data_IF_231076243177
#
_entry.id   IF_231076243177
#
_cell.length_a   1.000
_cell.length_b   1.000
_cell.length_c   1.000
_cell.angle_alpha   90.00
_cell.angle_beta   90.00
_cell.angle_gamma   90.00
#
_symmetry.space_group_name_H-M   'P 1'
#
loop_
_entity.id
_entity.type
_entity.pdbx_description
1 polymer ?
#
# COMPACT_ATOMS: atom_id res chain seq x y z
N UNK A 1 -20.31 15.54 -11.69
CA UNK A 1 -19.49 14.36 -11.56
C UNK A 1 -20.38 13.15 -12.14
N UNK A 2 -21.69 12.90 -11.67
CA UNK A 2 -22.15 11.92 -11.96
C UNK A 2 -22.29 11.40 -13.29
N UNK A 3 -22.74 12.45 -14.24
CA UNK A 3 -22.29 12.84 -15.80
C UNK A 3 -21.17 12.55 -15.98
N UNK A 4 -20.25 13.93 -15.83
CA UNK A 4 -19.10 13.73 -16.43
C UNK A 4 -17.95 12.87 -16.05
N UNK A 5 -17.97 12.48 -14.72
CA UNK A 5 -17.10 11.52 -14.32
C UNK A 5 -17.16 9.67 -14.51
N UNK A 6 -18.61 9.53 -14.56
CA UNK A 6 -19.56 8.32 -14.92
C UNK A 6 -18.88 8.14 -16.76
N UNK A 7 -19.04 9.31 -17.30
CA UNK A 7 -18.92 9.05 -19.08
C UNK A 7 -17.60 9.13 -19.09
N UNK A 8 -16.42 9.88 -18.54
CA UNK A 8 -15.01 9.88 -18.39
C UNK A 8 -14.21 8.43 -18.34
N UNK A 9 -15.11 7.65 -16.86
CA UNK A 9 -14.90 6.23 -16.85
C UNK A 9 -15.30 5.19 -17.64
N UNK A 10 -16.51 5.11 -18.61
CA UNK A 10 -16.86 4.41 -19.41
C UNK A 10 -15.76 4.41 -20.61
N UNK A 11 -15.95 5.96 -20.81
CA UNK A 11 -15.02 6.64 -22.25
C UNK A 11 -13.33 5.44 -22.12
N UNK A 12 -12.53 6.14 -21.27
CA UNK A 12 -11.35 5.75 -21.01
C UNK A 12 -11.23 3.57 -21.24
N UNK A 13 -12.31 3.14 -20.46
CA UNK A 13 -12.59 1.46 -20.84
C UNK A 13 -12.88 1.31 -22.38
N UNK A 14 -13.53 2.00 -23.26
CA UNK A 14 -13.72 1.80 -24.30
C UNK A 14 -12.87 2.01 -25.34
N UNK A 15 -12.16 3.21 -24.75
CA UNK A 15 -10.91 3.25 -25.83
C UNK A 15 -9.56 2.41 -25.45
N UNK A 16 -9.46 2.06 -24.75
CA UNK A 16 -8.63 0.48 -24.14
C UNK A 16 -8.93 -0.87 -24.67
N UNK A 17 -10.51 -0.61 -24.61
CA UNK A 17 -10.99 -2.44 -25.49
C UNK A 17 -11.10 -2.03 -27.19
N UNK A 18 -10.84 -0.55 -27.40
CA UNK A 18 -11.07 -0.40 -29.03
C UNK A 18 -9.11 -0.46 -29.53
N UNK A 19 -8.74 0.45 -28.52
CA UNK A 19 -7.36 -0.03 -28.85
C UNK A 19 -6.44 0.02 -27.77
N UNK A 20 -5.49 -1.45 -28.36
CA UNK A 20 -4.21 -1.58 -27.08
C UNK A 20 -3.09 -0.61 -27.09
N UNK A 21 -2.93 -0.18 -25.61
CA UNK A 21 -2.27 0.97 -25.47
C UNK A 21 -2.82 2.42 -25.94
N UNK A 22 -3.92 2.91 -25.97
CA UNK A 22 -4.56 3.88 -26.55
C UNK A 22 -3.63 5.15 -25.21
N UNK A 23 -3.24 5.92 -25.93
CA UNK A 23 -2.69 7.09 -24.90
C UNK A 23 -4.19 7.78 -24.13
N UNK A 24 -4.50 7.48 -22.52
CA UNK A 24 -5.23 8.10 -21.99
C UNK A 24 -4.64 8.88 -20.97
N UNK A 25 -4.95 10.80 -21.63
CA UNK A 25 -4.84 11.90 -20.90
C UNK A 25 -5.59 12.42 -19.78
N UNK A 26 -6.45 11.71 -19.33
CA UNK A 26 -7.45 11.55 -18.21
C UNK A 26 -7.52 10.70 -17.43
N UNK A 27 -7.77 10.25 -16.28
CA UNK A 27 -8.54 8.87 -15.80
C UNK A 27 -7.23 7.79 -15.02
N UNK A 28 -5.97 7.67 -15.98
CA UNK A 28 -5.14 7.39 -14.99
C UNK A 28 -4.54 7.80 -13.35
N UNK A 29 -4.45 6.96 -12.35
CA UNK A 29 -3.76 7.70 -11.25
C UNK A 29 -2.54 9.19 -11.82
N UNK A 30 -1.56 8.57 -12.12
CA UNK A 30 -0.86 9.55 -12.47
C UNK A 30 -1.04 10.61 -13.14
N UNK A 31 -2.15 10.85 -14.13
CA UNK A 31 -2.49 11.66 -14.44
C UNK A 31 -3.63 12.72 -13.75
N UNK A 32 -3.60 12.23 -12.54
CA UNK A 32 -4.42 13.25 -11.39
C UNK A 32 -3.54 13.91 -10.37
N UNK A 33 -2.26 13.46 -10.64
CA UNK A 33 -1.17 13.68 -9.15
C UNK A 33 -1.17 14.80 -8.77
N UNK A 34 -1.28 16.05 -10.67
CA UNK A 34 -0.61 17.36 -10.44
C UNK A 34 -1.71 18.11 -10.11
N UNK A 35 -2.89 17.36 -10.47
CA UNK A 35 -4.15 18.36 -9.55
C UNK A 35 -4.18 18.02 -7.81
N UNK A 36 -3.79 16.89 -7.76
CA UNK A 36 -4.05 16.27 -6.31
C UNK A 36 -2.91 17.15 -5.31
N UNK A 37 -2.12 17.33 -5.84
CA UNK A 37 -0.83 17.84 -5.52
C UNK A 37 -0.62 19.44 -5.12
N UNK A 38 -1.58 20.25 -6.11
CA UNK A 38 -2.11 21.48 -5.57
C UNK A 38 -2.39 22.40 -4.65
N UNK A 39 -2.58 23.42 -4.51
CA UNK A 39 -2.76 24.46 -3.62
C UNK A 39 -4.40 23.83 -3.08
N UNK A 40 -4.06 22.98 -2.05
CA UNK A 40 -5.64 22.85 -1.10
C UNK A 40 -7.09 24.12 -1.11
N UNK A 41 -6.66 24.96 -0.70
CA UNK A 41 -7.37 26.26 -1.26
C UNK A 41 -8.02 26.58 -2.21
N UNK A 42 -7.60 26.02 -3.08
CA UNK A 42 -8.25 26.10 -4.78
C UNK A 42 -8.98 24.70 -5.13
N UNK A 43 -8.38 23.90 -4.57
CA UNK A 43 -9.21 22.76 -4.58
C UNK A 43 -10.26 22.39 -3.88
N UNK A 44 -11.95 22.05 -4.46
CA UNK A 44 -12.75 21.70 -3.96
C UNK A 44 -13.12 20.28 -3.95
N UNK A 45 -13.89 19.55 -3.18
CA UNK A 45 -14.36 18.36 -3.08
C UNK A 45 -15.25 17.75 -4.37
N UNK A 46 -15.23 16.52 -4.75
CA UNK A 46 -16.06 16.48 -6.12
C UNK A 46 -17.93 16.53 -5.97
N UNK A 47 -18.24 16.33 -4.84
CA UNK A 47 -19.50 16.86 -4.61
C UNK A 47 -19.68 18.19 -4.26
N UNK A 48 -18.85 19.46 -4.82
CA UNK A 48 -19.09 20.63 -4.80
C UNK A 48 -19.92 21.04 -5.88
N UNK A 49 -20.91 21.82 -6.03
CA UNK A 49 -21.32 22.38 -6.96
C UNK A 49 -20.82 23.35 -8.13
N UNK A 50 -20.98 22.76 -9.24
CA UNK A 50 -20.09 23.18 -10.40
C UNK A 50 -19.57 24.63 -10.45
N UNK A 51 -20.51 25.55 -10.03
CA UNK A 51 -20.21 26.74 -10.05
C UNK A 51 -19.45 27.75 -9.14
N UNK A 52 -19.13 26.62 -8.32
CA UNK A 52 -18.23 26.95 -6.89
C UNK A 52 -16.64 26.24 -7.11
N UNK A 53 -16.44 25.67 -8.10
CA UNK A 53 -14.96 24.61 -7.97
C UNK A 53 -14.48 25.55 -9.32
N UNK A 54 -12.57 25.76 -8.39
CA UNK A 54 -12.01 26.32 -9.56
C UNK A 54 -11.60 25.72 -11.07
N UNK A 55 -11.45 24.57 -11.04
CA UNK A 55 -10.97 23.64 -12.34
C UNK A 55 -11.96 22.60 -12.62
N UNK A 56 -12.70 22.85 -12.98
CA UNK A 56 -14.11 21.94 -13.19
C UNK A 56 -13.82 20.75 -13.92
N UNK A 57 -12.57 20.60 -15.15
CA UNK A 57 -12.29 19.59 -15.57
C UNK A 57 -11.44 18.57 -15.02
N UNK A 58 -10.96 19.00 -13.71
CA UNK A 58 -10.71 18.24 -12.77
C UNK A 58 -11.15 18.01 -12.08
N UNK A 59 -11.97 18.21 -11.28
CA UNK A 59 -12.64 18.31 -10.73
C UNK A 59 -13.97 17.14 -10.85
N UNK A 60 -15.22 17.84 -11.98
CA UNK A 60 -15.61 16.55 -12.79
C UNK A 60 -15.56 15.64 -13.44
N UNK A 61 -14.35 15.89 -14.03
CA UNK A 61 -14.46 14.62 -15.02
C UNK A 61 -13.13 13.87 -14.67
N UNK A 62 -11.46 14.19 -14.47
CA UNK A 62 -10.57 13.73 -14.23
C UNK A 62 -10.21 12.96 -12.60
N UNK A 63 -10.64 13.79 -11.84
CA UNK A 63 -10.47 13.10 -10.52
C UNK A 63 -11.86 11.51 -9.84
N UNK A 64 -13.10 12.29 -10.47
CA UNK A 64 -13.72 11.01 -10.35
C UNK A 64 -13.15 9.72 -11.37
N UNK A 65 -13.41 9.94 -12.23
CA UNK A 65 -12.57 9.21 -13.45
C UNK A 65 -11.82 8.04 -13.46
N UNK A 66 -10.34 8.88 -12.36
CA UNK A 66 -9.25 8.73 -11.56
C UNK A 66 -9.67 7.31 -10.28
N UNK A 67 -10.63 7.85 -9.71
CA UNK A 67 -11.24 7.16 -8.87
C UNK A 67 -11.88 5.81 -8.96
N UNK A 68 -12.84 6.17 -9.86
CA UNK A 68 -13.46 4.88 -10.55
C UNK A 68 -12.57 3.84 -11.07
N UNK A 69 -11.33 4.50 -11.65
CA UNK A 69 -10.40 3.40 -12.30
C UNK A 69 -9.42 2.67 -11.03
N UNK A 70 -9.24 3.46 -9.87
CA UNK A 70 -8.70 2.63 -8.92
C UNK A 70 -9.74 1.63 -8.01
N UNK A 71 -11.06 2.41 -7.60
CA UNK A 71 -11.61 1.54 -7.64
C UNK A 71 -11.58 0.05 -8.32
N UNK A 72 -11.96 0.05 -9.49
CA UNK A 72 -11.98 -0.87 -10.03
C UNK A 72 -10.74 -1.72 -10.35
N UNK A 73 -9.63 -1.18 -10.31
CA UNK A 73 -8.19 -2.26 -10.77
C UNK A 73 -7.42 -2.39 -9.35
N UNK A 74 -7.63 -1.50 -8.48
CA UNK A 74 -6.67 -1.66 -7.43
C UNK A 74 -7.32 -2.18 -6.18
N UNK A 75 -8.58 -1.52 -5.90
CA UNK A 75 -9.49 -2.03 -4.86
C UNK A 75 -10.12 -3.15 -4.67
N UNK A 76 -11.64 -3.05 -5.63
CA UNK A 76 -12.34 -4.30 -5.79
C UNK A 76 -11.92 -5.30 -6.68
N UNK A 77 -11.07 -5.29 -7.83
CA UNK A 77 -10.80 -5.57 -9.12
C UNK A 77 -12.16 -5.74 -9.99
N UNK A 78 -12.19 -6.01 -11.23
CA UNK A 78 -12.54 -5.67 -12.48
C UNK A 78 -14.28 -6.13 -12.16
N UNK A 79 -13.80 -8.10 -11.90
CA UNK A 79 -15.11 -8.55 -11.65
C UNK A 79 -16.15 -8.38 -11.04
N UNK A 80 -16.06 -7.60 -9.22
CA UNK A 80 -16.64 -7.27 -8.55
C UNK A 80 -17.07 -5.83 -8.92
N UNK A 81 -16.61 -5.03 -9.14
CA UNK A 81 -16.55 -3.58 -9.78
C UNK A 81 -17.49 -3.35 -11.23
N UNK A 82 -17.38 -4.52 -12.39
CA UNK A 82 -18.46 -4.54 -12.94
C UNK A 82 -19.97 -4.91 -12.93
N UNK A 83 -19.97 -6.18 -11.49
CA UNK A 83 -21.12 -6.91 -11.19
C UNK A 83 -21.67 -5.46 -10.45
N UNK A 84 -21.17 -4.83 -9.66
CA UNK A 84 -22.14 -3.75 -9.10
C UNK A 84 -22.17 -2.71 -10.15
N UNK A 85 -21.80 -2.51 -10.60
CA UNK A 85 -22.08 -1.25 -11.96
C UNK A 85 -22.82 -1.57 -12.41
N UNK A 86 -22.81 -2.05 -13.37
CA UNK A 86 -24.27 -3.35 -14.20
C UNK A 86 -25.27 -2.99 -12.86
N UNK A 87 -25.24 -3.47 -11.79
CA UNK A 87 -26.44 -3.80 -11.22
C UNK A 87 -26.82 -2.29 -10.87
N UNK A 88 -26.15 -1.23 -10.50
CA UNK A 88 -26.89 0.12 -10.83
C UNK A 88 -27.50 0.89 -11.79
N UNK A 89 -26.49 0.20 -13.01
CA UNK A 89 -27.24 0.67 -14.38
C UNK A 89 -28.50 0.36 -14.01
N UNK A 90 -28.42 -1.35 -14.18
CA UNK A 90 -30.12 -1.92 -14.14
C UNK A 90 -31.11 -1.42 -13.46
N UNK A 91 -30.43 -0.86 -11.88
CA UNK A 91 -31.53 -0.43 -10.86
C UNK A 91 -32.33 0.94 -11.17
N UNK A 92 -31.06 1.59 -11.78
CA UNK A 92 -31.18 3.29 -11.99
C UNK A 92 -31.68 3.76 -13.59
N UNK A 93 -31.64 2.57 -14.68
CA UNK A 93 -32.00 2.68 -15.75
C UNK A 93 -33.69 3.55 -15.79
N UNK A 94 -33.68 4.41 -16.53
CA UNK A 94 -34.67 5.53 -16.96
C UNK A 94 -35.22 6.11 -15.43
N UNK A 95 -34.26 6.80 -14.93
CA UNK A 95 -34.64 7.46 -13.34
C UNK A 95 -33.97 8.27 -13.10
N UNK A 96 -33.56 9.31 -12.02
CA UNK A 96 -32.77 10.36 -11.92
C UNK A 96 -31.95 9.68 -10.16
N UNK A 97 -31.05 9.13 -10.57
CA UNK A 97 -29.96 8.38 -9.77
C UNK A 97 -28.98 9.77 -8.68
N UNK A 98 -28.49 9.68 -7.29
CA UNK A 98 -28.06 10.94 -7.24
C UNK A 98 -26.84 10.28 -6.47
N UNK A 99 -25.56 10.80 -6.07
CA UNK A 99 -24.93 9.87 -5.81
C UNK A 99 -24.96 8.82 -4.35
N UNK A 100 -25.29 9.45 -3.69
CA UNK A 100 -25.92 8.03 -2.86
C UNK A 100 -26.06 6.93 -3.18
N UNK A 101 -27.35 7.19 -4.21
CA UNK A 101 -27.55 5.63 -4.85
C UNK A 101 -26.87 4.71 -5.79
N UNK A 102 -25.55 5.60 -6.39
CA UNK A 102 -24.14 4.71 -7.10
C UNK A 102 -23.39 4.19 -5.81
N UNK A 103 -23.48 5.21 -4.65
CA UNK A 103 -22.47 4.76 -3.66
C UNK A 103 -23.01 3.74 -2.85
N UNK A 104 -24.41 3.23 -2.49
CA UNK A 104 -25.07 2.27 -2.17
C UNK A 104 -24.95 1.42 -3.24
N UNK A 105 -25.76 1.19 -3.79
CA UNK A 105 -25.39 -0.14 -4.81
C UNK A 105 -24.30 -0.40 -5.06
N UNK A 106 -22.99 0.15 -5.21
CA UNK A 106 -21.54 -0.10 -5.59
C UNK A 106 -21.51 -1.48 -4.14
N UNK A 107 -21.62 -0.58 -3.18
CA UNK A 107 -21.11 -1.21 -1.73
C UNK A 107 -22.16 -2.60 -1.82
N UNK A 108 -23.79 -2.63 -1.87
CA UNK A 108 -24.18 -3.65 -1.39
C UNK A 108 -24.20 -4.54 -2.51
N UNK A 109 -24.10 -3.83 -3.94
CA UNK A 109 -23.81 -5.49 -4.73
C UNK A 109 -22.63 -5.88 -4.73
N UNK A 110 -21.35 -5.64 -4.01
CA UNK A 110 -20.16 -5.87 -4.26
C UNK A 110 -20.07 -6.62 -2.57
N UNK A 111 -20.67 -6.34 -2.12
CA UNK A 111 -20.53 -6.77 0.23
C UNK A 111 -19.01 -6.22 0.13
N UNK A 112 -18.60 -4.48 -0.34
CA UNK A 112 -17.62 -4.29 0.57
C UNK A 112 -17.96 -2.99 1.10
N UNK A 113 -17.06 -2.78 1.83
CA UNK A 113 -17.42 -1.41 2.61
C UNK A 113 -16.62 -0.26 1.82
N UNK A 114 -16.85 0.40 1.38
CA UNK A 114 -16.20 1.87 0.78
C UNK A 114 -16.69 3.30 1.30
N UNK A 115 -17.05 3.50 1.99
CA UNK A 115 -17.40 4.12 2.72
C UNK A 115 -16.09 4.92 3.13
N UNK A 116 -15.25 4.37 3.77
CA UNK A 116 -13.42 5.29 3.36
C UNK A 116 -13.70 5.72 1.68
N UNK A 117 -13.66 5.04 1.06
CA UNK A 117 -12.99 5.55 -0.05
C UNK A 117 -14.15 6.56 -1.20
N UNK A 118 -15.08 6.30 -0.77
CA UNK A 118 -16.24 7.73 -0.89
C UNK A 118 -15.92 8.97 -0.17
N UNK A 119 -15.95 8.77 0.83
CA UNK A 119 -15.41 10.24 1.93
C UNK A 119 -14.40 10.52 1.45
N UNK A 120 -13.04 9.97 1.62
CA UNK A 120 -11.83 10.25 1.06
C UNK A 120 -11.72 10.83 -0.56
N UNK A 121 -12.48 10.17 -1.38
CA UNK A 121 -12.18 10.80 -2.74
C UNK A 121 -13.36 11.58 -3.36
N UNK A 122 -14.47 11.50 -2.79
CA UNK A 122 -15.24 12.33 -3.16
C UNK A 122 -15.69 13.25 -2.12
N UNK A 123 -15.61 13.30 -0.85
CA UNK A 123 -16.20 14.17 0.32
C UNK A 123 -14.76 15.30 0.69
N UNK A 124 -13.68 15.14 -0.23
CA UNK A 124 -12.38 15.39 0.68
C UNK A 124 -11.12 16.04 -0.70
N UNK A 125 -10.69 17.17 -0.28
CA UNK A 125 -9.69 17.59 -0.96
C UNK A 125 -8.37 16.67 -1.50
N UNK A 126 -8.28 15.92 -0.59
CA UNK A 126 -6.75 15.24 0.47
C UNK A 126 -5.94 14.35 -0.88
N UNK A 127 -5.03 14.20 -0.67
CA UNK A 127 -3.98 13.42 -1.51
C UNK A 127 -3.55 12.34 -1.03
N UNK A 128 -3.12 11.75 -1.78
CA UNK A 128 -2.31 10.30 -1.30
C UNK A 128 -0.80 10.45 -1.41
N UNK A 129 -0.56 10.20 0.19
CA UNK A 129 1.30 10.28 0.22
C UNK A 129 1.42 9.04 1.39
N UNK A 130 1.81 7.38 0.51
CA UNK A 130 2.56 6.71 1.43
C UNK A 130 4.15 6.42 0.83
N UNK A 131 4.28 6.03 1.90
CA UNK A 131 6.41 6.21 2.24
C UNK A 131 6.24 5.25 3.18
N UNK A 132 7.81 4.69 2.29
CA UNK A 132 8.78 3.79 3.73
C UNK A 132 9.08 4.73 4.36
N UNK A 133 9.26 5.03 6.05
CA UNK A 133 9.26 5.52 6.98
C UNK A 133 10.82 4.68 7.54
N UNK A 134 11.01 3.79 7.80
CA UNK A 134 12.00 2.82 7.86
C UNK A 134 12.00 1.21 7.70
N UNK A 135 13.41 0.79 7.61
CA UNK A 135 13.31 -0.54 7.03
C UNK A 135 14.55 -0.99 8.23
N UNK A 136 14.45 -2.16 9.01
CA UNK A 136 15.13 -2.89 10.34
C UNK A 136 15.55 -3.74 9.88
N UNK A 137 16.61 -4.52 9.32
CA UNK A 137 17.29 -5.82 9.20
C UNK A 137 17.14 -6.19 10.56
N UNK A 138 16.41 -7.94 11.11
CA UNK A 138 16.68 -8.31 12.10
C UNK A 138 17.22 -9.66 11.87
N UNK A 139 17.81 -9.89 12.95
CA UNK A 139 18.77 -11.87 13.45
C UNK A 139 18.01 -12.27 14.15
N UNK A 140 17.92 -13.57 13.98
CA UNK A 140 17.54 -14.51 15.27
C UNK A 140 18.42 -14.69 16.04
N UNK A 141 18.18 -14.86 17.60
CA UNK A 141 19.13 -15.48 18.43
C UNK A 141 18.42 -16.36 19.54
N UNK A 142 19.05 -16.86 20.48
CA UNK A 142 18.52 -17.73 21.63
C UNK A 142 18.93 -16.63 22.92
N UNK A 143 19.80 -15.94 22.69
CA UNK A 143 20.02 -14.43 23.67
C UNK A 143 18.26 -13.85 24.08
N UNK A 144 18.15 -13.86 25.18
CA UNK A 144 17.08 -13.20 25.64
C UNK A 144 17.78 -11.44 25.33
N UNK A 145 17.05 -10.51 24.36
CA UNK A 145 17.13 -8.95 23.95
C UNK A 145 16.54 -8.71 25.35
N UNK A 146 17.10 -6.82 25.26
CA UNK A 146 16.64 -6.07 26.29
C UNK A 146 14.74 -5.96 26.46
N UNK A 147 14.14 -6.00 24.21
CA UNK A 147 13.20 -6.00 24.60
C UNK A 147 12.17 -6.99 25.38
N UNK A 148 12.52 -8.58 25.08
CA UNK A 148 12.07 -9.18 25.93
C UNK A 148 12.18 -9.37 27.70
N UNK A 149 13.38 -8.98 27.96
CA UNK A 149 13.33 -8.46 29.71
C UNK A 149 12.66 -7.91 29.82
N UNK A 150 12.55 -6.29 28.83
CA UNK A 150 11.19 -5.61 29.53
C UNK A 150 9.85 -6.13 29.48
N UNK A 151 9.65 -6.84 28.52
CA UNK A 151 8.36 -7.36 28.11
C UNK A 151 7.98 -8.58 29.37
N UNK A 152 8.74 -8.84 29.81
CA UNK A 152 8.79 -10.03 30.87
C UNK A 152 8.64 -9.11 32.88
N UNK A 153 9.39 -8.27 32.53
CA UNK A 153 9.09 -7.27 33.78
C UNK A 153 7.69 -6.66 33.86
N UNK A 154 7.10 -6.04 32.68
CA UNK A 154 5.77 -5.83 32.51
C UNK A 154 4.68 -6.65 32.82
N UNK A 155 4.93 -7.78 33.08
CA UNK A 155 4.20 -8.76 33.12
C UNK A 155 4.66 -9.35 34.71
N UNK A 156 4.99 -8.92 35.54
CA UNK A 156 5.93 -8.90 36.78
C UNK A 156 6.56 -10.13 37.26
N UNK A 157 7.09 -10.67 35.84
CA UNK A 157 8.27 -11.76 36.08
C UNK A 157 9.15 -11.69 35.37
N UNK A 158 10.24 -12.70 35.45
CA UNK A 158 11.29 -12.46 35.13
C UNK A 158 11.91 -12.95 33.88
N UNK A 159 13.05 -12.79 33.16
CA UNK A 159 13.02 -13.33 31.87
C UNK A 159 13.20 -15.03 31.88
N UNK A 160 13.83 -15.90 32.65
CA UNK A 160 13.94 -16.94 33.26
C UNK A 160 12.58 -17.75 33.02
N UNK A 161 11.51 -17.36 34.08
CA UNK A 161 10.28 -17.27 34.09
C UNK A 161 9.27 -18.13 32.70
N UNK A 162 9.62 -17.66 31.65
CA UNK A 162 9.29 -17.36 30.68
C UNK A 162 9.83 -18.65 29.30
N UNK A 163 8.78 -19.01 28.94
CA UNK A 163 9.08 -20.26 27.90
C UNK A 163 10.39 -20.04 26.97
N UNK A 164 11.03 -20.76 26.83
CA UNK A 164 12.07 -20.91 25.73
C UNK A 164 11.78 -20.40 24.48
N UNK A 165 11.94 -19.54 23.85
CA UNK A 165 11.83 -18.84 22.67
C UNK A 165 13.02 -18.35 21.76
N UNK A 166 13.28 -17.99 20.79
CA UNK A 166 14.15 -16.92 19.92
C UNK A 166 13.67 -15.49 19.95
N UNK A 167 14.85 -15.50 19.74
CA UNK A 167 14.40 -13.38 19.57
C UNK A 167 14.82 -13.06 18.32
N UNK A 168 14.62 -11.48 18.19
CA UNK A 168 14.93 -11.11 17.20
C UNK A 168 15.46 -9.67 17.34
N UNK A 169 16.65 -9.85 16.83
CA UNK A 169 17.95 -8.55 17.08
C UNK A 169 17.90 -7.63 15.65
N UNK A 170 17.97 -6.43 16.10
CA UNK A 170 18.19 -4.89 14.94
C UNK A 170 19.41 -5.22 14.74
N UNK A 171 20.05 -5.35 13.32
CA UNK A 171 20.94 -5.25 12.83
C UNK A 171 21.50 -3.82 13.59
N UNK A 172 21.01 -2.72 13.87
CA UNK A 172 21.69 -1.39 14.12
C UNK A 172 21.30 -1.50 15.68
N UNK A 173 21.78 -2.17 16.39
CA UNK A 173 21.62 -2.47 18.15
C UNK A 173 22.88 -2.64 18.28
N UNK A 174 23.12 -2.03 19.75
CA UNK A 174 24.31 -2.35 20.43
C UNK A 174 24.18 -4.06 20.86
N UNK A 175 22.78 -4.64 20.90
CA UNK A 175 22.71 -6.35 21.26
C UNK A 175 23.24 -6.91 19.97
N UNK A 176 23.59 -6.39 18.90
CA UNK A 176 23.67 -7.15 17.44
C UNK A 176 25.24 -7.55 17.02
N UNK A 177 25.63 -8.75 16.93
CA UNK A 177 27.09 -9.50 17.22
C UNK A 177 27.16 -10.09 16.03
N UNK A 178 28.79 -9.70 14.72
CA UNK A 178 28.35 -10.34 13.69
C UNK A 178 28.39 -11.77 13.34
N UNK A 179 28.71 -12.32 14.55
CA UNK A 179 28.02 -14.01 14.12
C UNK A 179 27.07 -14.33 13.81
N UNK A 180 25.82 -13.77 14.10
CA UNK A 180 24.47 -14.12 13.84
C UNK A 180 24.00 -13.66 12.67
N UNK A 181 25.45 -13.13 11.48
CA UNK A 181 25.05 -13.08 10.39
C UNK A 181 25.14 -14.37 9.37
N UNK A 182 25.97 -15.39 10.00
CA UNK A 182 26.05 -16.54 9.79
C UNK A 182 25.03 -17.80 10.21
N UNK A 183 24.25 -17.26 11.55
CA UNK A 183 23.62 -17.91 12.12
C UNK A 183 22.16 -17.98 11.06
N UNK A 184 21.30 -19.30 10.77
CA UNK A 184 19.96 -19.59 10.14
C UNK A 184 18.98 -19.95 11.62
N UNK A 185 18.01 -19.67 11.53
CA UNK A 185 16.80 -19.96 12.24
C UNK A 185 16.66 -21.70 13.09
N UNK A 186 17.56 -22.60 11.81
CA UNK A 186 17.58 -23.52 12.01
C UNK A 186 18.91 -23.92 12.71
N UNK A 187 19.99 -23.48 12.76
CA UNK A 187 20.90 -23.80 13.79
C UNK A 187 20.82 -23.77 15.03
N UNK A 188 19.94 -23.23 15.98
CA UNK A 188 19.28 -23.20 16.81
C UNK A 188 18.55 -24.43 17.30
N UNK A 189 18.85 -25.22 18.43
CA UNK A 189 18.22 -26.44 18.96
C UNK A 189 17.02 -26.42 19.73
N UNK A 190 16.26 -24.86 20.19
CA UNK A 190 14.90 -25.05 20.83
C UNK A 190 14.58 -25.46 19.18
N UNK A 191 14.65 -24.41 18.28
CA UNK A 191 13.93 -25.15 16.89
C UNK A 191 13.67 -26.16 16.07
N UNK A 192 15.03 -26.66 15.84
CA UNK A 192 14.93 -28.09 15.06
C UNK A 192 14.43 -29.10 16.17
N UNK A 193 14.68 -29.27 17.39
CA UNK A 193 14.28 -30.09 18.46
C UNK A 193 12.79 -30.13 18.44
N UNK A 194 12.14 -28.86 18.62
CA UNK A 194 10.53 -28.33 18.33
C UNK A 194 10.20 -28.95 16.97
N UNK A 195 10.98 -28.60 15.68
CA UNK A 195 10.23 -29.10 14.42
C UNK A 195 10.54 -30.50 14.26
N UNK A 196 11.46 -31.29 14.98
CA UNK A 196 11.58 -32.75 14.59
C UNK A 196 10.61 -33.78 15.96
N UNK A 197 10.07 -33.00 16.96
CA UNK A 197 9.16 -33.10 18.06
C UNK A 197 7.57 -33.13 17.71
N UNK A 198 7.43 -32.18 16.58
CA UNK A 198 6.05 -31.86 16.52
C UNK A 198 5.70 -32.08 14.66
N UNK A 199 6.56 -32.31 13.93
CA UNK A 199 6.15 -32.22 12.53
C UNK A 199 6.59 -33.68 11.66
N UNK A 200 5.91 -34.26 10.93
CA UNK A 200 6.34 -35.17 9.95
C UNK A 200 7.26 -34.82 8.68
N UNK A 201 7.62 -35.88 8.39
CA UNK A 201 9.03 -35.93 7.16
C UNK A 201 8.38 -34.94 6.14
N UNK A 202 7.27 -35.12 5.90
CA UNK A 202 6.43 -34.94 4.73
C UNK A 202 6.26 -33.28 4.91
N UNK A 203 5.47 -33.00 6.26
CA UNK A 203 5.65 -31.33 6.69
C UNK A 203 7.02 -30.66 6.30
N UNK A 204 7.80 -31.19 7.06
CA UNK A 204 9.72 -30.60 6.79
C UNK A 204 9.75 -30.32 5.82
N UNK A 205 9.45 -31.42 4.55
CA UNK A 205 9.78 -30.71 3.32
C UNK A 205 9.27 -29.42 2.78
N UNK A 206 7.88 -29.24 3.26
CA UNK A 206 7.69 -28.06 2.83
C UNK A 206 7.59 -27.07 3.92
N UNK A 207 8.59 -26.90 4.76
CA UNK A 207 8.79 -25.64 5.85
C UNK A 207 9.84 -24.82 4.92
N UNK A 208 9.53 -23.74 4.71
CA UNK A 208 10.77 -22.66 4.25
C UNK A 208 11.17 -21.73 5.35
N UNK A 209 12.28 -22.14 6.31
CA UNK A 209 12.68 -21.33 7.29
C UNK A 209 12.99 -19.93 6.64
N UNK A 210 12.51 -19.09 7.07
CA UNK A 210 12.94 -17.26 6.86
C UNK A 210 14.54 -17.31 7.28
N UNK A 211 15.36 -16.46 6.79
CA UNK A 211 16.83 -16.40 7.17
C UNK A 211 16.93 -14.89 7.65
N UNK A 212 16.20 -14.01 6.95
CA UNK A 212 15.95 -12.51 7.29
C UNK A 212 14.53 -12.24 7.46
N UNK A 213 14.81 -11.64 8.80
CA UNK A 213 13.45 -10.61 9.18
C UNK A 213 13.52 -9.26 8.89
N UNK A 214 12.69 -8.40 8.47
CA UNK A 214 12.30 -7.53 8.01
C UNK A 214 11.63 -6.64 8.98
N UNK A 215 11.42 -5.38 9.50
CA UNK A 215 10.25 -4.79 10.08
C UNK A 215 10.40 -3.50 9.24
N UNK A 216 9.17 -3.51 8.54
CA UNK A 216 8.90 -2.22 7.65
C UNK A 216 7.53 -0.84 8.15
N UNK A 217 8.10 0.19 8.56
CA UNK A 217 7.37 1.60 9.32
C UNK A 217 6.62 1.89 7.46
N UNK A 218 5.65 1.33 7.15
CA UNK A 218 4.90 2.67 6.35
C UNK A 218 4.41 3.62 6.82
N UNK A 219 4.59 5.04 6.44
CA UNK A 219 4.17 6.45 7.15
C UNK A 219 2.98 6.50 5.33
N UNK A 220 1.99 7.27 6.28
CA UNK A 220 0.52 8.01 5.71
C UNK A 220 0.70 9.36 5.50
N UNK A 221 1.41 10.04 5.10
CA UNK A 221 1.76 11.41 5.02
C UNK A 221 0.54 12.41 4.24
N UNK A 222 -0.19 11.42 3.42
CA UNK A 222 -1.48 11.80 2.72
C UNK A 222 -2.72 12.01 3.67
N UNK A 223 -3.78 12.51 3.49
CA UNK A 223 -5.06 12.45 4.14
C UNK A 223 -5.81 10.95 3.16
N UNK A 224 -5.86 10.57 2.03
CA UNK A 224 -6.71 9.68 2.04
C UNK A 224 -5.90 7.99 1.84
N UNK A 225 -6.97 7.79 2.56
CA UNK A 225 -6.60 6.09 3.21
C UNK A 225 -6.83 5.19 1.51
N UNK A 226 -5.45 4.42 1.38
CA UNK A 226 -5.28 3.21 0.64
C UNK A 226 -4.58 2.35 0.47
N UNK A 227 -4.94 1.41 0.09
CA UNK A 227 -3.98 0.58 -0.25
C UNK A 227 -2.18 0.63 -0.09
N UNK A 228 -1.70 -0.31 0.29
CA UNK A 228 -0.04 -0.05 0.19
C UNK A 228 0.38 -1.46 -0.67
N UNK A 229 0.43 -0.73 -1.88
CA UNK A 229 1.01 -1.97 -3.06
C UNK A 229 2.87 -1.72 -3.03
N UNK A 230 2.99 -3.07 -2.42
CA UNK A 230 4.87 -3.16 -2.32
C UNK A 230 5.41 -4.21 -2.98
N UNK A 231 6.34 -3.85 -3.60
CA UNK A 231 7.62 -4.55 -4.54
C UNK A 231 8.48 -5.04 -3.84
N UNK A 232 9.03 -5.97 -3.66
CA UNK A 232 10.31 -5.91 -2.63
C UNK A 232 11.27 -7.13 -4.14
N UNK A 233 12.69 -6.67 -4.63
CA UNK A 233 13.51 -6.96 -5.41
C UNK A 233 14.41 -7.53 -4.45
N UNK A 234 14.93 -8.86 -4.26
CA UNK A 234 15.85 -9.75 -4.08
C UNK A 234 17.54 -9.33 -4.64
N UNK A 235 18.10 -9.77 -3.61
CA UNK A 235 19.60 -9.64 -4.35
C UNK A 235 20.20 -10.46 -5.32
N UNK A 236 19.28 -11.81 -5.79
CA UNK A 236 19.47 -13.03 -6.66
C UNK A 236 18.74 -12.22 -7.59
N UNK A 237 18.02 -10.83 -7.99
CA UNK A 237 17.42 -10.05 -9.04
C UNK A 237 15.52 -10.87 -8.90
N UNK A 238 14.96 -11.92 -8.13
CA UNK A 238 13.69 -11.76 -8.24
C UNK A 238 13.67 -11.35 -7.57
N UNK A 239 11.49 -11.14 -7.63
CA UNK A 239 10.82 -10.06 -7.37
C UNK A 239 9.57 -10.67 -7.09
N UNK A 240 9.18 -9.99 -5.66
CA UNK A 240 7.66 -10.53 -4.68
C UNK A 240 7.21 -9.10 -4.68
N UNK A 241 5.57 -9.53 -4.64
CA UNK A 241 4.75 -8.22 -5.21
C UNK A 241 4.14 -8.33 -3.87
N UNK A 242 3.70 -7.35 -2.54
CA UNK A 242 2.42 -7.68 -1.32
C UNK A 242 1.24 -6.81 -1.67
N UNK A 243 0.20 -6.60 -1.54
CA UNK A 243 -0.62 -5.76 -1.37
C UNK A 243 -1.41 -5.98 0.03
N UNK A 244 -1.21 -4.87 0.77
CA UNK A 244 -2.18 -4.76 1.85
C UNK A 244 -3.35 -3.35 1.59
N UNK A 245 -4.55 -4.28 1.98
CA UNK A 245 -5.56 -3.40 2.39
C UNK A 245 -6.09 -2.07 2.59
N UNK A 246 -6.59 -1.25 2.37
CA UNK A 246 -7.03 -0.10 3.10
C UNK A 246 -7.17 -0.14 4.77
N UNK A 247 -7.52 -1.36 5.35
CA UNK A 247 -7.60 -1.74 6.67
C UNK A 247 -6.44 -1.88 7.39
N UNK A 248 -5.45 -2.00 6.72
CA UNK A 248 -4.00 -1.66 7.84
C UNK A 248 -3.99 -0.58 8.44
N UNK A 249 -4.24 0.50 8.15
CA UNK A 249 -4.85 1.97 8.58
C UNK A 249 -5.80 2.01 9.92
N UNK A 250 -6.33 0.71 9.93
CA UNK A 250 -7.77 0.99 11.37
C UNK A 250 -6.98 1.45 12.65
N UNK A 251 -5.87 0.28 13.07
CA UNK A 251 -5.22 0.81 14.18
C UNK A 251 -4.68 1.69 14.60
N UNK A 252 -4.14 2.58 13.19
CA UNK A 252 -3.28 3.79 13.41
C UNK A 252 -3.35 4.63 11.90
N UNK A 253 -3.82 5.30 11.60
CA UNK A 253 -3.84 5.88 10.43
C UNK A 253 -2.78 6.70 9.73
N UNK A 254 -1.29 6.69 10.74
CA UNK A 254 -0.18 7.79 9.95
C UNK A 254 0.86 6.78 9.71
N UNK A 255 0.89 5.67 10.73
CA UNK A 255 1.92 4.78 10.47
C UNK A 255 1.72 3.28 10.74
N UNK A 256 2.03 1.94 9.95
CA UNK A 256 2.24 0.51 10.44
C UNK A 256 3.36 0.22 10.44
N UNK A 257 3.30 -0.62 10.63
CA UNK A 257 4.79 -1.75 10.96
C UNK A 257 4.46 -2.79 10.73
N UNK A 258 5.00 -3.60 10.31
CA UNK A 258 4.65 -4.79 9.40
C UNK A 258 6.00 -5.52 9.75
N UNK A 259 6.28 -6.50 9.92
CA UNK A 259 7.30 -7.82 10.07
C UNK A 259 7.21 -8.15 8.78
N UNK A 260 8.64 -8.93 7.95
CA UNK A 260 8.64 -9.62 6.76
C UNK A 260 9.49 -10.54 6.76
N UNK A 261 8.82 -11.51 6.68
CA UNK A 261 10.13 -12.64 6.96
C UNK A 261 10.47 -13.48 5.69
N UNK A 262 11.77 -13.66 5.16
CA UNK A 262 11.92 -13.79 3.91
C UNK A 262 13.47 -14.65 3.98
N UNK A 263 13.41 -15.88 2.82
CA UNK A 263 14.54 -16.70 2.39
C UNK A 263 15.87 -15.95 2.24
N UNK A 264 15.14 -14.86 1.56
CA UNK A 264 16.58 -14.30 0.31
C UNK A 264 16.72 -12.18 1.26
N UNK A 265 17.35 -11.94 0.83
CA UNK A 265 18.59 -10.62 1.51
C UNK A 265 17.76 -9.68 0.04
N UNK A 266 16.84 -8.62 0.96
CA UNK A 266 16.07 -8.00 -0.04
C UNK A 266 17.05 -6.72 -0.31
N UNK A 267 16.95 -6.43 -1.55
CA UNK A 267 17.65 -5.48 -2.05
C UNK A 267 17.33 -3.73 -1.97
N UNK A 268 16.20 -3.74 -2.88
CA UNK A 268 15.38 -2.80 -2.97
C UNK A 268 13.73 -3.24 -2.81
N UNK A 269 12.94 -2.20 -1.85
CA UNK A 269 11.53 -2.00 -2.02
C UNK A 269 10.97 -0.71 -2.36
N UNK A 270 10.00 -1.35 -3.20
CA UNK A 270 9.18 0.30 -3.65
C UNK A 270 7.53 0.10 -3.31
N UNK A 271 7.25 1.17 -2.91
CA UNK A 271 6.06 1.51 -3.04
C UNK A 271 5.36 1.77 -4.23
N UNK A 272 3.98 1.41 -4.54
CA UNK A 272 3.60 1.42 -5.64
C UNK A 272 4.24 1.48 -7.13
N UNK A 273 5.09 0.59 -7.52
CA UNK A 273 6.00 0.80 -8.90
C UNK A 273 5.11 0.70 -9.65
N UNK A 274 3.93 0.93 -10.02
CA UNK A 274 3.35 0.80 -11.13
C UNK A 274 1.93 2.07 -11.46
N UNK A 275 2.43 2.90 -9.91
CA UNK A 275 1.46 4.61 -9.68
C UNK A 275 0.08 4.03 -10.11
N UNK A 276 -0.29 2.83 -9.31
CA UNK A 276 -1.75 2.54 -9.34
C UNK A 276 -2.20 3.52 -8.28
N UNK A 277 -1.89 4.09 -7.65
CA UNK A 277 -2.72 4.69 -6.28
C UNK A 277 -2.53 6.59 -6.15
N UNK A 278 -2.44 6.96 -7.25
CA UNK A 278 -2.37 8.38 -7.29
C UNK A 278 -1.11 9.22 -6.35
N UNK A 279 0.10 8.31 -5.75
CA UNK A 279 0.49 9.41 -4.82
C UNK A 279 0.90 10.36 -5.24
N UNK A 280 1.27 11.52 -4.52
CA UNK A 280 1.84 12.82 -4.78
C UNK A 280 3.03 13.15 -4.73
N UNK A 281 3.57 11.92 -4.05
CA UNK A 281 5.18 11.91 -3.57
C UNK A 281 5.86 10.78 -3.65
N UNK A 282 6.38 10.51 -4.96
CA UNK A 282 7.33 8.80 -5.23
C UNK A 282 8.76 8.93 -4.92
N UNK A 283 8.91 10.19 -3.71
CA UNK A 283 10.17 10.29 -3.45
C UNK A 283 10.54 9.55 -2.17
N UNK A 284 9.47 9.62 -1.05
CA UNK A 284 9.71 8.12 -0.19
C UNK A 284 9.13 6.78 -0.31
N UNK A 285 8.91 6.63 -1.80
CA UNK A 285 8.30 5.54 -2.00
C UNK A 285 9.54 4.25 -2.35
N UNK A 286 10.33 4.57 -1.96
CA UNK A 286 11.54 3.48 -1.92
C UNK A 286 12.84 3.21 -0.75
N UNK A 287 13.36 2.21 -0.56
CA UNK A 287 14.29 1.47 0.59
C UNK A 287 14.88 0.96 -0.76
N UNK A 288 16.43 1.32 -0.28
CA UNK A 288 16.97 2.63 0.42
C UNK A 288 16.61 4.30 -0.78
N UNK A 289 15.85 4.83 0.10
CA UNK A 289 16.03 6.11 -0.66
C UNK A 289 16.54 6.66 -1.37
N UNK A 290 16.08 6.79 -2.76
CA UNK A 290 16.68 7.11 -3.98
C UNK A 290 17.20 8.63 -4.12
N UNK A 291 18.64 8.65 -3.78
CA UNK A 291 19.46 9.74 -3.55
C UNK A 291 19.28 10.46 -4.89
N UNK A 292 18.31 11.41 -5.10
CA UNK A 292 18.63 12.17 -6.86
C UNK A 292 19.60 12.72 -6.34
N UNK A 293 20.60 12.80 -7.25
CA UNK A 293 22.31 13.66 -7.26
C UNK A 293 22.28 14.71 -7.46
N UNK A 294 23.20 15.58 -7.25
CA UNK A 294 22.92 17.05 -7.63
C UNK A 294 22.97 16.99 -9.00
N UNK A 295 23.72 16.27 -9.67
CA UNK A 295 23.75 16.62 -11.37
C UNK A 295 22.14 15.92 -12.16
N UNK A 296 21.35 14.91 -11.60
CA UNK A 296 20.10 14.42 -12.05
C UNK A 296 19.34 15.93 -11.99
N UNK A 297 18.99 16.50 -10.73
CA UNK A 297 18.67 17.77 -10.84
C UNK A 297 19.21 19.01 -11.62
N UNK A 298 20.36 18.95 -11.61
CA UNK A 298 20.61 20.00 -12.62
C UNK A 298 20.34 19.91 -14.25
N UNK A 299 20.50 18.52 -14.74
CA UNK A 299 19.77 18.15 -15.93
C UNK A 299 18.40 18.22 -16.02
N UNK A 300 17.62 17.76 -14.44
CA UNK A 300 15.65 18.45 -14.73
C UNK A 300 15.67 19.84 -15.01
N UNK A 301 16.42 20.70 -14.49
CA UNK A 301 16.62 22.11 -14.73
C UNK A 301 16.39 23.15 -15.72
N UNK A 302 17.73 22.80 -16.72
CA UNK A 302 17.54 22.67 -18.19
C UNK A 302 16.84 22.17 -19.28
N UNK A 303 15.74 21.33 -19.19
CA UNK A 303 14.34 20.98 -19.84
C UNK A 303 13.39 21.54 -19.49
N UNK A 304 13.77 22.31 -18.69
CA UNK A 304 12.71 23.16 -18.32
C UNK A 304 12.63 24.63 -18.84
N UNK A 305 13.65 25.06 -19.59
CA UNK A 305 13.91 26.17 -19.89
C UNK A 305 13.17 26.24 -21.51
#
# INVERSE_FOLDING_TARGET
WMDEGLNSFVQMLAQREYEKDYPLNRGLPKNIVGYMKGDQSKIAPIMTQGDHVYSFGANAYAKPATGLYILRNTIMGPELFDKAFKTYAKRWKFKHPTPADFFRTMEDASAMDLDWFWRGWFYTTGNNDIGIKEVKKYYVTDKPTERAKNMAKRYGITIDQLPPALYLVSEDSDEFTNDLKNKNPEDYNLLSDYIAANFSEQEKSTLKAPKYFYELVFEKPGDLVMPIIVEFEYEDGTKERKQYPAQIWRHNDKEVTKVFPSSKAIKKITIDPDEQTADVNLSNNSWPKNKETKFEKFKKSQIKS
#
